data_IF_113043814220
#
_entry.id   IF_113043814220
#
_cell.length_a   1.000
_cell.length_b   1.000
_cell.length_c   1.000
_cell.angle_alpha   90.00
_cell.angle_beta   90.00
_cell.angle_gamma   90.00
#
_symmetry.space_group_name_H-M   'P 1'
#
loop_
_entity.id
_entity.type
_entity.pdbx_description
1 polymer ?
#
# COMPACT_ATOMS: atom_id res chain seq x y z
N UNK A 1 -30.73 19.48 -34.41
CA UNK A 1 -30.54 20.42 -33.56
C UNK A 1 -28.29 20.15 -33.23
N UNK A 2 -27.37 20.49 -33.82
CA UNK A 2 -26.45 19.23 -34.52
C UNK A 2 -25.10 20.93 -34.60
N UNK A 3 -24.99 21.34 -33.00
CA UNK A 3 -24.06 22.13 -33.43
C UNK A 3 -23.04 22.31 -32.01
N UNK A 4 -23.32 21.50 -31.24
CA UNK A 4 -22.43 21.50 -29.70
C UNK A 4 -21.54 20.33 -29.53
N UNK A 5 -21.24 19.54 -30.27
CA UNK A 5 -20.24 18.86 -30.34
C UNK A 5 -19.13 19.34 -29.60
N UNK A 6 -18.28 19.98 -30.18
CA UNK A 6 -17.19 21.15 -29.46
C UNK A 6 -17.42 21.21 -27.47
N UNK A 7 -18.43 21.60 -27.40
CA UNK A 7 -18.65 21.82 -25.89
C UNK A 7 -19.09 20.36 -25.30
N UNK A 8 -19.27 19.23 -25.58
CA UNK A 8 -19.41 18.22 -25.68
C UNK A 8 -18.05 16.79 -25.22
N UNK A 9 -16.93 17.58 -26.27
CA UNK A 9 -15.69 16.90 -26.34
C UNK A 9 -14.94 16.98 -25.04
N UNK A 10 -14.49 16.40 -24.57
CA UNK A 10 -12.82 16.35 -23.05
C UNK A 10 -12.20 17.29 -24.30
N UNK A 11 -11.07 18.16 -23.77
CA UNK A 11 -10.51 19.16 -24.05
C UNK A 11 -9.29 17.97 -24.84
N UNK A 12 -9.15 16.94 -24.12
CA UNK A 12 -7.60 15.81 -24.80
C UNK A 12 -8.04 15.34 -26.32
N UNK A 13 -9.03 15.11 -26.63
CA UNK A 13 -9.81 14.63 -27.57
C UNK A 13 -10.17 16.28 -28.85
N UNK A 14 -9.73 17.15 -28.50
CA UNK A 14 -9.47 18.19 -29.31
C UNK A 14 -8.80 18.10 -30.24
N UNK A 15 -9.41 18.26 -32.21
CA UNK A 15 -8.20 18.25 -33.20
C UNK A 15 -7.99 16.86 -33.07
N UNK A 16 -8.20 15.63 -32.60
CA UNK A 16 -8.55 14.40 -32.82
C UNK A 16 -9.27 13.43 -33.79
N UNK A 17 -10.31 14.27 -34.12
CA UNK A 17 -11.71 13.47 -34.33
C UNK A 17 -12.37 14.70 -35.32
N UNK A 18 -12.47 14.59 -36.36
CA UNK A 18 -13.17 15.54 -37.63
C UNK A 18 -14.50 15.61 -36.93
N UNK A 19 -15.00 16.89 -37.27
CA UNK A 19 -16.68 17.36 -36.63
C UNK A 19 -17.45 16.97 -37.17
N UNK A 20 -16.98 15.78 -38.29
CA UNK A 20 -18.55 14.98 -38.76
C UNK A 20 -18.47 13.06 -38.11
N UNK A 21 -16.99 13.00 -37.56
CA UNK A 21 -16.93 11.51 -36.86
C UNK A 21 -17.04 11.86 -35.78
N UNK A 22 -16.75 13.10 -34.87
CA UNK A 22 -17.51 13.51 -34.24
C UNK A 22 -19.31 13.81 -33.75
N UNK A 23 -19.95 14.37 -34.65
CA UNK A 23 -20.96 14.27 -34.62
C UNK A 23 -22.13 13.39 -35.04
N UNK A 24 -21.16 12.17 -35.34
CA UNK A 24 -21.73 10.88 -35.44
C UNK A 24 -21.49 9.52 -34.31
N UNK A 25 -20.12 9.95 -33.85
CA UNK A 25 -20.38 9.52 -32.63
C UNK A 25 -21.24 9.53 -31.70
N UNK A 26 -22.00 11.31 -31.43
CA UNK A 26 -22.97 12.18 -30.48
C UNK A 26 -24.28 11.16 -31.12
N UNK A 27 -24.07 10.65 -32.21
CA UNK A 27 -25.46 10.27 -32.34
C UNK A 27 -25.58 8.95 -32.15
N UNK A 28 -24.22 7.89 -32.53
CA UNK A 28 -24.28 6.78 -32.05
C UNK A 28 -24.83 6.77 -30.31
N UNK A 29 -24.07 7.32 -29.34
CA UNK A 29 -24.54 7.47 -28.41
C UNK A 29 -25.70 7.98 -27.82
N UNK A 30 -26.27 8.64 -28.18
CA UNK A 30 -27.61 9.25 -28.39
C UNK A 30 -28.42 7.57 -28.65
N UNK A 31 -28.49 6.75 -29.88
CA UNK A 31 -29.34 5.66 -30.03
C UNK A 31 -28.94 4.69 -28.84
N UNK A 32 -27.60 4.55 -28.12
CA UNK A 32 -27.68 3.70 -26.93
C UNK A 32 -28.19 4.08 -26.04
N UNK A 33 -28.53 4.81 -25.82
CA UNK A 33 -29.68 5.94 -24.53
C UNK A 33 -30.70 6.01 -24.67
N UNK A 34 -31.42 5.36 -26.08
CA UNK A 34 -32.27 5.49 -26.21
C UNK A 34 -33.37 4.66 -25.18
N UNK A 35 -34.74 5.06 -24.70
CA UNK A 35 -35.63 4.25 -23.81
C UNK A 35 -36.10 3.09 -23.83
N UNK A 36 -36.61 2.95 -25.46
CA UNK A 36 -37.06 1.42 -25.96
C UNK A 36 -35.86 0.76 -26.31
N UNK A 37 -35.55 -0.36 -25.70
CA UNK A 37 -34.59 -1.32 -26.06
C UNK A 37 -34.72 -2.15 -27.46
N UNK A 38 -35.71 -1.62 -28.24
CA UNK A 38 -35.52 -2.61 -29.82
C UNK A 38 -35.14 -1.18 -30.52
N UNK A 39 -34.95 -0.22 -30.13
CA UNK A 39 -34.56 0.83 -31.39
C UNK A 39 -32.86 0.78 -30.74
N UNK A 40 -32.45 0.12 -29.64
CA UNK A 40 -30.52 0.60 -29.50
C UNK A 40 -30.08 -0.05 -30.75
N UNK A 41 -29.18 0.05 -30.98
CA UNK A 41 -28.08 -0.38 -31.46
C UNK A 41 -27.15 -1.44 -31.31
N UNK A 42 -27.71 -2.89 -32.33
CA UNK A 42 -26.75 -3.98 -31.31
C UNK A 42 -25.86 -4.17 -31.55
N UNK A 43 -24.33 -4.92 -30.70
CA UNK A 43 -23.21 -4.94 -30.23
C UNK A 43 -22.01 -5.01 -31.55
N UNK A 44 -22.71 -5.57 -32.85
CA UNK A 44 -22.13 -5.57 -34.24
C UNK A 44 -22.18 -4.06 -34.66
N UNK A 45 -23.36 -4.06 -34.99
CA UNK A 45 -23.75 -2.27 -35.54
C UNK A 45 -22.81 -1.25 -35.06
N UNK A 46 -22.32 -1.35 -33.81
CA UNK A 46 -21.76 -0.31 -32.72
C UNK A 46 -20.63 -0.48 -33.05
N UNK A 47 -19.74 -2.33 -33.30
CA UNK A 47 -18.63 -2.87 -33.54
C UNK A 47 -18.16 -2.03 -35.09
N UNK A 48 -19.47 -1.83 -35.58
CA UNK A 48 -19.23 -1.29 -37.12
C UNK A 48 -18.70 0.13 -37.50
N UNK A 49 -19.25 0.88 -36.39
CA UNK A 49 -19.51 2.29 -36.49
C UNK A 49 -18.00 3.13 -35.80
N UNK A 50 -18.09 2.06 -34.97
CA UNK A 50 -16.68 2.35 -34.02
C UNK A 50 -15.07 2.05 -34.68
N UNK A 51 -15.27 1.26 -35.37
CA UNK A 51 -13.84 0.77 -36.47
C UNK A 51 -13.29 1.84 -37.06
N UNK A 52 -13.94 2.13 -37.63
CA UNK A 52 -13.08 3.22 -38.44
C UNK A 52 -12.43 4.46 -37.87
N UNK A 53 -12.96 4.35 -36.53
CA UNK A 53 -12.76 5.81 -35.51
C UNK A 53 -11.27 5.26 -34.51
N UNK A 54 -10.91 3.95 -34.53
CA UNK A 54 -9.99 3.63 -33.95
C UNK A 54 -8.43 3.96 -34.49
N UNK A 55 -7.71 4.62 -34.32
CA UNK A 55 -6.67 5.19 -34.80
C UNK A 55 -5.40 4.33 -34.46
N UNK A 56 -5.30 4.10 -33.16
CA UNK A 56 -4.56 3.47 -31.80
C UNK A 56 -5.05 1.84 -31.97
N UNK A 57 -4.63 0.78 -32.90
CA UNK A 57 -4.86 -0.27 -33.04
C UNK A 57 -3.84 -1.73 -32.36
N UNK A 58 -2.65 -1.22 -31.76
CA UNK A 58 -1.56 -1.29 -31.39
C UNK A 58 -1.63 -1.46 -29.83
N UNK A 59 -2.29 -1.06 -28.80
CA UNK A 59 -2.20 -0.38 -28.21
C UNK A 59 -3.68 -1.23 -27.05
N UNK A 60 -3.65 -1.87 -26.25
CA UNK A 60 -4.56 -2.60 -25.86
C UNK A 60 -5.74 -1.59 -24.99
N UNK A 61 -6.54 -1.64 -24.83
CA UNK A 61 -7.46 -0.77 -24.42
C UNK A 61 -7.06 -0.80 -22.84
N UNK A 62 -6.70 -1.72 -22.05
CA UNK A 62 -6.39 -1.16 -20.48
C UNK A 62 -4.86 -1.15 -20.10
N UNK A 63 -3.81 -0.66 -21.36
CA UNK A 63 -3.08 0.02 -21.51
C UNK A 63 -3.45 1.46 -21.44
N UNK A 64 -4.36 1.75 -22.54
CA UNK A 64 -4.74 2.94 -22.35
C UNK A 64 -5.68 3.96 -21.50
N UNK A 65 -6.42 2.16 -20.77
CA UNK A 65 -7.58 3.47 -19.48
C UNK A 65 -6.36 2.74 -18.38
N UNK A 66 -5.04 3.00 -17.83
CA UNK A 66 -4.81 2.87 -16.70
C UNK A 66 -5.49 1.42 -15.79
N UNK A 67 -6.45 0.19 -16.46
CA UNK A 67 -6.68 -0.36 -15.67
C UNK A 67 -5.77 -1.80 -15.66
N UNK A 68 -5.41 -2.10 -14.12
CA UNK A 68 -4.65 -3.05 -13.70
C UNK A 68 -5.36 -4.73 -14.13
N UNK A 69 -4.75 -5.42 -15.19
CA UNK A 69 -5.70 -6.50 -15.32
C UNK A 69 -5.85 -7.58 -14.31
N UNK A 70 -6.86 -7.42 -14.31
CA UNK A 70 -7.54 -9.04 -12.97
C UNK A 70 -7.43 -10.15 -14.27
N UNK A 71 -6.49 -10.59 -14.18
CA UNK A 71 -6.36 -12.26 -14.43
C UNK A 71 -5.24 -12.71 -15.22
N UNK A 72 -3.66 -11.62 -14.76
CA UNK A 72 -2.97 -12.93 -15.89
C UNK A 72 -1.45 -12.75 -14.88
N UNK A 73 -0.91 -13.82 -14.33
CA UNK A 73 -0.26 -14.15 -13.46
C UNK A 73 1.41 -13.27 -14.20
N UNK A 74 1.90 -12.53 -14.28
CA UNK A 74 2.66 -11.87 -14.10
C UNK A 74 2.98 -10.56 -13.32
N UNK A 75 3.92 -11.00 -12.09
CA UNK A 75 4.23 -10.18 -11.41
C UNK A 75 5.43 -8.98 -12.11
N UNK A 76 5.14 -8.05 -12.79
CA UNK A 76 5.51 -6.79 -12.98
C UNK A 76 6.06 -6.42 -11.98
N UNK A 77 7.19 -6.87 -11.43
CA UNK A 77 8.50 -5.92 -10.73
C UNK A 77 8.29 -4.56 -10.83
N UNK A 78 7.62 -3.80 -10.14
CA UNK A 78 7.64 -2.84 -9.57
C UNK A 78 8.71 -2.88 -8.66
N UNK A 79 10.06 -1.74 -8.96
CA UNK A 79 11.17 -2.09 -8.07
C UNK A 79 10.87 -1.87 -6.28
N UNK A 80 10.63 -3.06 -6.12
CA UNK A 80 10.14 -3.30 -4.37
C UNK A 80 11.42 -2.53 -3.87
N UNK A 81 10.85 -1.69 -2.81
CA UNK A 81 12.06 -1.68 -1.76
C UNK A 81 12.76 -2.64 -1.30
N UNK A 82 14.00 -2.51 -0.71
CA UNK A 82 14.44 -3.72 -0.16
C UNK A 82 13.87 -4.59 1.19
N UNK A 83 12.58 -3.53 1.45
CA UNK A 83 12.24 -3.96 2.49
C UNK A 83 10.76 -4.97 2.31
N UNK A 84 10.54 -4.54 0.98
CA UNK A 84 9.26 -5.14 0.60
C UNK A 84 9.48 -6.40 -0.04
N UNK A 85 10.62 -6.20 -1.06
CA UNK A 85 11.32 -7.48 -1.26
C UNK A 85 11.44 -8.71 -0.11
N UNK A 86 12.29 -8.76 0.75
CA UNK A 86 13.03 -9.05 1.91
C UNK A 86 11.46 -9.91 2.58
N UNK A 87 10.05 -8.81 3.14
CA UNK A 87 8.63 -9.22 3.51
C UNK A 87 8.32 -9.99 2.32
N UNK A 88 8.23 -9.43 1.20
CA UNK A 88 7.37 -10.82 0.14
C UNK A 88 8.10 -12.24 0.08
N UNK A 89 9.53 -12.22 0.22
CA UNK A 89 10.23 -13.96 0.87
C UNK A 89 10.44 -14.41 1.47
N UNK A 90 9.34 -13.60 2.81
CA UNK A 90 9.61 -14.05 4.00
C UNK A 90 11.11 -13.95 4.88
N UNK A 91 12.32 -13.73 4.23
CA UNK A 91 13.23 -13.31 3.99
C UNK A 91 13.23 -12.78 5.57
N UNK A 92 12.79 -13.11 7.16
CA UNK A 92 12.75 -12.47 8.23
C UNK A 92 14.57 -12.39 8.89
N UNK A 93 15.74 -12.85 7.90
CA UNK A 93 16.75 -12.48 8.52
C UNK A 93 17.21 -10.86 7.76
N UNK A 94 16.99 -10.92 6.56
CA UNK A 94 16.67 -9.76 5.85
C UNK A 94 15.42 -8.40 6.43
N UNK A 95 14.45 -9.08 6.70
CA UNK A 95 14.04 -7.86 7.57
C UNK A 95 14.45 -7.39 8.47
N UNK A 96 14.92 -8.25 9.70
CA UNK A 96 15.79 -8.02 10.69
C UNK A 96 16.79 -6.88 10.50
N UNK A 97 17.72 -7.44 9.35
CA UNK A 97 18.82 -6.18 9.25
C UNK A 97 18.19 -4.81 8.67
N UNK A 98 17.33 -4.43 7.56
CA UNK A 98 16.86 -3.75 7.19
C UNK A 98 16.29 -3.34 8.54
N UNK A 99 15.32 -3.66 9.76
CA UNK A 99 15.09 -2.70 10.56
C UNK A 99 16.02 -2.22 11.57
N UNK A 100 16.85 -2.90 11.77
CA UNK A 100 17.94 -2.41 12.62
C UNK A 100 18.64 -1.08 12.09
N UNK A 101 18.99 -1.51 10.86
CA UNK A 101 19.62 -0.10 10.07
C UNK A 101 19.04 0.77 9.60
N UNK A 102 17.70 0.71 9.55
CA UNK A 102 16.45 2.38 9.37
C UNK A 102 16.60 2.86 10.55
N UNK A 103 16.93 2.30 11.58
CA UNK A 103 17.42 3.45 12.84
C UNK A 103 16.54 4.27 12.82
N UNK A 104 15.18 4.25 13.36
CA UNK A 104 14.27 5.33 13.36
C UNK A 104 14.82 6.50 13.90
N UNK A 105 15.01 7.69 12.80
CA UNK A 105 15.46 9.08 13.15
C UNK A 105 13.69 9.85 14.30
N UNK A 106 12.95 9.05 14.12
CA UNK A 106 11.44 9.55 14.13
C UNK A 106 11.36 9.43 15.77
N UNK A 107 11.72 8.58 16.57
CA UNK A 107 11.71 8.45 17.77
C UNK A 107 12.89 9.65 18.74
N UNK A 108 13.53 10.39 17.50
CA UNK A 108 14.31 11.53 18.18
C UNK A 108 13.41 12.63 18.38
N UNK A 109 12.59 12.83 17.87
CA UNK A 109 11.15 14.20 17.93
C UNK A 109 10.36 14.03 19.15
N UNK A 110 9.92 12.17 19.88
CA UNK A 110 9.56 11.88 20.78
C UNK A 110 10.46 12.34 22.51
N UNK A 111 11.65 12.25 22.13
CA UNK A 111 12.15 12.21 23.22
C UNK A 111 13.30 13.71 23.56
N UNK A 112 12.91 14.79 22.50
CA UNK A 112 13.47 16.37 23.05
C UNK A 112 12.04 17.08 23.62
N UNK A 113 10.85 16.16 23.97
CA UNK A 113 9.52 16.61 24.23
C UNK A 113 9.36 16.23 26.18
N UNK A 114 10.40 15.24 26.53
CA UNK A 114 10.30 14.67 27.79
C UNK A 114 10.81 15.04 28.88
N UNK A 115 10.88 16.89 29.41
CA UNK A 115 11.64 17.39 30.21
C UNK A 115 10.86 17.30 31.62
N UNK A 116 9.60 17.23 31.13
CA UNK A 116 8.81 17.12 32.69
C UNK A 116 8.08 15.78 32.82
N UNK A 117 8.39 15.03 32.05
CA UNK A 117 7.55 13.56 32.17
C UNK A 117 8.78 12.60 32.30
N UNK A 118 10.03 12.77 32.20
CA UNK A 118 11.08 11.84 32.47
C UNK A 118 11.22 11.79 34.03
N UNK A 119 9.98 12.58 34.96
CA UNK A 119 11.02 12.39 36.40
C UNK A 119 10.41 11.77 37.08
N UNK A 120 9.10 11.02 36.59
CA UNK A 120 8.67 9.62 37.08
C UNK A 120 9.33 8.60 37.10
N UNK A 121 9.07 7.87 38.18
CA UNK A 121 9.87 6.46 38.43
C UNK A 121 9.59 5.29 37.40
N UNK A 122 7.92 5.68 36.60
CA UNK A 122 7.44 5.08 35.71
C UNK A 122 8.10 5.08 34.28
N UNK A 123 7.82 6.15 33.78
CA UNK A 123 8.54 6.97 32.58
C UNK A 123 10.11 6.35 32.45
N UNK A 124 11.26 6.31 33.63
CA UNK A 124 12.63 5.91 33.61
C UNK A 124 12.47 4.38 33.21
N UNK A 125 11.60 4.03 33.94
CA UNK A 125 11.39 2.26 33.76
C UNK A 125 11.03 1.64 32.39
N UNK A 126 9.93 2.55 32.05
CA UNK A 126 9.34 2.12 30.63
C UNK A 126 10.26 2.55 29.62
N UNK A 127 11.10 3.76 29.37
CA UNK A 127 12.46 3.96 28.59
C UNK A 127 13.60 2.76 28.99
N UNK A 128 13.63 2.23 30.00
CA UNK A 128 14.48 1.50 30.13
C UNK A 128 14.24 0.09 29.82
N UNK A 129 12.88 -0.42 30.05
CA UNK A 129 12.42 -1.73 29.03
C UNK A 129 12.60 -1.14 27.57
N UNK A 130 12.35 -0.34 27.08
CA UNK A 130 12.43 0.24 25.55
C UNK A 130 14.11 -0.18 25.75
N UNK A 131 14.98 0.23 26.00
CA UNK A 131 16.43 0.24 25.93
C UNK A 131 16.90 -0.67 25.36
N UNK A 132 16.24 -1.70 26.67
CA UNK A 132 16.66 -3.52 27.05
C UNK A 132 16.09 -4.53 25.98
N UNK A 133 15.36 -4.03 25.43
CA UNK A 133 14.58 -4.79 23.88
C UNK A 133 14.92 -4.63 22.95
N UNK A 134 15.53 -3.62 22.62
CA UNK A 134 16.14 -2.94 21.76
C UNK A 134 17.58 -3.84 21.36
N UNK A 135 18.36 -3.65 22.66
CA UNK A 135 19.55 -4.29 23.20
C UNK A 135 19.15 -6.25 23.02
N UNK A 136 18.34 -6.30 22.91
CA UNK A 136 17.95 -8.07 22.54
C UNK A 136 17.33 -8.16 21.12
N UNK A 137 17.06 -6.93 20.25
CA UNK A 137 16.27 -7.27 19.03
C UNK A 137 17.89 -7.15 18.40
N UNK A 138 19.01 -6.10 18.55
CA UNK A 138 20.02 -6.13 17.88
C UNK A 138 21.17 -7.68 17.76
N UNK A 139 20.56 -8.10 19.34
CA UNK A 139 21.39 -9.59 20.02
C UNK A 139 20.88 -10.77 19.02
N UNK A 140 19.60 -10.57 18.19
CA UNK A 140 18.57 -11.69 18.28
C UNK A 140 18.31 -12.62 18.71
N UNK A 141 18.37 -11.96 20.33
CA UNK A 141 17.59 -12.65 21.56
C UNK A 141 16.06 -12.07 21.23
N UNK A 142 15.45 -12.59 20.41
CA UNK A 142 13.97 -12.26 20.44
C UNK A 142 12.64 -12.61 21.65
N UNK A 143 13.49 -13.95 21.79
CA UNK A 143 12.54 -13.93 23.37
C UNK A 143 12.27 -12.88 24.29
N UNK A 144 13.75 -12.07 24.61
CA UNK A 144 13.92 -11.40 26.10
C UNK A 144 13.66 -9.73 25.39
N UNK A 145 13.17 -9.78 23.86
CA UNK A 145 12.75 -8.43 23.26
C UNK A 145 11.44 -8.37 22.91
N UNK A 146 10.17 -9.80 23.09
CA UNK A 146 9.44 -9.90 23.31
C UNK A 146 8.69 -8.99 24.76
N UNK A 147 9.45 -9.74 26.35
CA UNK A 147 9.18 -9.65 26.90
C UNK A 147 9.24 -8.21 27.41
N UNK A 148 10.70 -7.49 26.69
CA UNK A 148 10.98 -5.68 27.22
C UNK A 148 9.61 -4.95 26.63
N UNK A 149 9.62 -5.43 25.30
CA UNK A 149 8.81 -4.68 24.33
C UNK A 149 7.45 -4.46 25.06
N UNK A 150 6.70 -5.96 25.43
CA UNK A 150 5.43 -5.91 26.44
C UNK A 150 5.58 -5.34 27.46
N UNK A 151 6.72 -5.25 28.07
CA UNK A 151 6.46 -4.69 29.54
C UNK A 151 6.34 -3.08 28.71
N UNK A 152 7.24 -2.46 28.38
CA UNK A 152 6.80 -1.25 27.53
C UNK A 152 5.44 -0.68 27.37
N UNK A 153 4.99 -2.09 26.77
CA UNK A 153 3.26 -1.67 25.70
C UNK A 153 2.45 -1.75 27.71
N UNK A 154 2.50 -2.19 28.37
CA UNK A 154 1.94 -3.15 29.52
C UNK A 154 2.07 -1.70 30.40
N UNK A 155 2.95 -1.12 30.48
CA UNK A 155 2.85 0.03 31.40
C UNK A 155 2.38 1.13 30.71
N UNK A 156 1.92 1.53 29.77
CA UNK A 156 0.64 1.94 28.80
C UNK A 156 1.40 3.92 28.76
N UNK A 157 2.64 3.98 29.20
CA UNK A 157 2.76 5.63 29.31
C UNK A 157 3.38 6.05 28.09
N UNK A 158 3.71 5.58 27.19
CA UNK A 158 3.92 5.85 25.86
C UNK A 158 3.11 4.86 24.36
N UNK A 159 3.51 5.47 23.30
CA UNK A 159 3.14 4.68 22.10
C UNK A 159 3.77 4.67 21.11
N UNK A 160 4.58 3.38 20.46
CA UNK A 160 5.72 4.18 19.79
C UNK A 160 5.82 2.59 18.47
N UNK A 161 4.75 2.95 17.38
CA UNK A 161 5.01 1.86 16.25
C UNK A 161 6.36 1.26 16.01
N UNK A 162 7.21 1.79 16.05
CA UNK A 162 8.97 0.83 16.21
C UNK A 162 8.42 -0.04 17.36
N UNK A 163 8.20 0.39 18.11
CA UNK A 163 8.33 -1.08 19.23
C UNK A 163 7.07 -2.05 18.89
N UNK A 164 6.31 -2.21 18.08
CA UNK A 164 5.32 -3.11 17.72
C UNK A 164 6.05 -3.79 16.25
N UNK A 165 6.40 -2.95 15.74
CA UNK A 165 7.02 -3.15 14.42
C UNK A 165 8.10 -4.38 14.52
N UNK A 166 9.03 -3.78 15.91
CA UNK A 166 9.90 -4.72 16.14
C UNK A 166 9.41 -5.95 16.93
N UNK A 167 8.64 -5.97 17.86
CA UNK A 167 7.98 -7.20 18.26
C UNK A 167 7.04 -8.15 17.49
N UNK A 168 6.37 -7.51 16.49
CA UNK A 168 6.03 -8.03 15.56
C UNK A 168 6.73 -9.12 14.65
N UNK A 169 8.28 -8.64 14.11
CA UNK A 169 9.36 -9.24 13.72
C UNK A 169 10.26 -10.38 14.87
N UNK A 170 9.84 -10.04 15.80
CA UNK A 170 10.55 -11.18 17.41
C UNK A 170 9.32 -12.28 17.20
N UNK A 171 8.27 -11.76 17.25
CA UNK A 171 7.19 -13.21 16.85
C UNK A 171 7.52 -14.18 16.14
N UNK A 172 7.42 -13.58 14.81
CA UNK A 172 7.88 -14.17 13.66
C UNK A 172 8.94 -14.83 13.46
N UNK A 173 9.89 -14.76 14.19
CA UNK A 173 10.82 -15.21 14.87
C UNK A 173 11.20 -16.42 15.87
N UNK A 174 10.12 -15.86 16.23
CA UNK A 174 9.73 -17.34 17.14
C UNK A 174 8.14 -18.25 17.24
N UNK A 175 8.03 -18.19 15.22
CA UNK A 175 7.20 -18.61 14.60
C UNK A 175 5.36 -18.41 15.51
N UNK A 176 5.37 -17.14 16.03
CA UNK A 176 4.30 -16.65 16.75
C UNK A 176 3.47 -15.80 15.68
N UNK A 177 2.77 -16.10 14.68
CA UNK A 177 2.47 -15.37 13.71
C UNK A 177 1.27 -14.44 13.45
N UNK A 178 0.20 -15.22 14.21
CA UNK A 178 -0.79 -14.73 14.88
C UNK A 178 -0.64 -12.99 16.34
N UNK A 179 0.44 -13.19 16.94
CA UNK A 179 1.00 -12.38 17.40
C UNK A 179 1.57 -11.03 16.78
N UNK A 180 2.26 -11.19 15.50
CA UNK A 180 2.66 -10.51 14.81
C UNK A 180 1.89 -10.03 13.82
N UNK A 181 0.90 -11.01 13.50
CA UNK A 181 -0.10 -9.33 12.80
C UNK A 181 -0.84 -9.01 13.55
N UNK A 182 -1.12 -9.25 15.06
CA UNK A 182 -1.73 -8.06 15.38
C UNK A 182 -0.92 -7.06 15.76
N UNK A 183 0.63 -7.13 16.21
CA UNK A 183 1.21 -6.09 16.54
C UNK A 183 1.54 -5.14 14.92
N UNK A 184 1.52 -6.11 13.74
CA UNK A 184 1.79 -5.18 12.51
C UNK A 184 0.32 -4.06 12.80
N UNK A 185 -0.57 -4.46 12.43
CA UNK A 185 -1.87 -3.66 12.90
C UNK A 185 -1.73 -2.48 13.67
N UNK A 186 -1.58 -3.03 14.78
CA UNK A 186 -1.28 -2.13 16.00
C UNK A 186 -0.27 -0.91 15.48
N UNK A 187 0.72 -1.18 14.64
CA UNK A 187 1.31 -0.80 14.23
C UNK A 187 0.85 0.64 13.18
N UNK A 188 -0.22 0.03 12.15
CA UNK A 188 -1.01 0.47 11.27
C UNK A 188 -1.87 1.82 12.21
N UNK A 189 -2.48 1.03 13.13
CA UNK A 189 -3.41 2.14 13.71
C UNK A 189 -3.07 3.16 14.59
N UNK A 190 -1.71 3.21 14.91
CA UNK A 190 -0.26 3.98 15.54
C UNK A 190 -0.35 5.07 14.34
N UNK A 191 0.42 4.39 13.41
CA UNK A 191 0.79 5.46 12.38
C UNK A 191 0.30 4.48 10.60
N UNK A 192 -1.33 5.16 10.06
CA UNK A 192 -1.64 4.46 9.07
C UNK A 192 -0.97 4.77 7.68
N UNK A 193 0.20 5.46 7.53
CA UNK A 193 0.45 5.80 6.43
C UNK A 193 1.92 4.79 6.69
N UNK A 194 2.16 4.05 7.21
CA UNK A 194 3.64 3.79 7.70
C UNK A 194 4.21 2.67 6.77
N UNK A 195 5.16 2.67 5.61
CA UNK A 195 4.95 1.66 4.52
C UNK A 195 5.43 0.03 5.40
N UNK A 196 6.68 0.53 6.36
CA UNK A 196 7.24 -0.70 7.11
C UNK A 196 5.96 -1.40 7.92
N UNK A 197 4.76 -0.75 8.09
CA UNK A 197 4.28 -1.86 8.75
C UNK A 197 3.18 -2.18 8.16
N UNK A 198 2.68 -2.02 6.91
CA UNK A 198 2.28 -3.14 5.95
C UNK A 198 2.88 -4.13 4.86
N UNK A 199 4.64 -3.67 5.00
CA UNK A 199 5.31 -5.05 4.98
C UNK A 199 5.21 -5.88 5.43
N UNK A 200 5.24 -5.68 7.26
CA UNK A 200 5.25 -6.36 8.32
C UNK A 200 3.89 -7.26 8.31
N UNK A 201 3.16 -6.44 8.17
CA UNK A 201 1.48 -7.21 8.01
C UNK A 201 1.91 -8.08 6.94
N UNK A 202 1.95 -7.87 5.46
CA UNK A 202 2.76 -8.96 4.78
C UNK A 202 3.09 -10.36 4.87
N UNK A 203 4.75 -9.65 5.82
CA UNK A 203 5.31 -11.24 6.58
C UNK A 203 4.37 -12.22 7.45
N UNK A 204 3.97 -11.50 8.08
CA UNK A 204 2.82 -12.23 9.20
C UNK A 204 1.56 -12.97 8.36
N UNK A 205 1.24 -11.87 7.27
CA UNK A 205 -0.06 -13.25 6.64
C UNK A 205 0.21 -14.01 5.76
N UNK A 206 1.71 -13.94 4.97
CA UNK A 206 2.41 -15.23 4.93
C UNK A 206 2.86 -16.58 5.43
N UNK A 207 2.88 -15.81 6.80
CA UNK A 207 3.21 -16.83 7.62
C UNK A 207 1.89 -17.71 8.08
N UNK A 208 0.62 -17.32 7.67
CA UNK A 208 -0.28 -17.53 8.32
C UNK A 208 -1.28 -18.39 6.84
N UNK A 209 -0.37 -18.25 5.96
CA UNK A 209 -0.65 -19.08 4.47
C UNK A 209 -2.21 -18.18 3.73
N UNK A 210 -1.67 -17.07 4.15
CA UNK A 210 -3.11 -16.10 4.06
C UNK A 210 -2.54 -15.18 2.51
N UNK A 211 -1.96 -15.35 1.74
CA UNK A 211 -1.12 -14.88 0.20
C UNK A 211 -1.99 -14.25 -0.35
N UNK A 212 -3.30 -13.76 -0.54
CA UNK A 212 -4.15 -13.29 -1.37
C UNK A 212 -4.05 -11.61 -0.44
N UNK A 213 -4.19 -11.31 0.99
CA UNK A 213 -4.61 -10.49 1.56
C UNK A 213 -3.01 -10.17 2.36
N UNK A 214 -1.71 -10.80 2.16
CA UNK A 214 -0.52 -10.83 1.91
C UNK A 214 0.13 -9.44 0.80
N UNK A 215 -0.89 -10.11 -0.25
CA UNK A 215 -0.79 -9.34 -1.63
C UNK A 215 -1.01 -7.70 -1.80
N UNK A 216 -2.09 -7.94 -1.06
CA UNK A 216 -2.99 -6.77 -1.09
C UNK A 216 -1.93 -5.71 0.40
N UNK A 217 -1.64 -6.08 1.15
CA UNK A 217 -1.26 -5.60 1.98
C UNK A 217 0.55 -4.82 1.51
N UNK A 218 1.39 -5.47 0.49
CA UNK A 218 2.54 -4.89 0.00
C UNK A 218 1.91 -3.81 -1.22
N UNK A 219 0.98 -4.14 -1.68
CA UNK A 219 0.69 -3.04 -2.18
C UNK A 219 0.24 -1.65 -2.14
N UNK A 220 -0.65 -2.12 -0.73
CA UNK A 220 -0.61 -1.18 -0.38
C UNK A 220 0.50 -0.46 0.51
N UNK A 221 1.62 -1.01 1.26
CA UNK A 221 2.85 -0.34 1.39
C UNK A 221 3.45 0.27 0.18
N UNK A 222 3.66 -0.27 -0.81
CA UNK A 222 4.33 0.11 -1.78
C UNK A 222 3.63 1.48 -2.11
N UNK A 223 2.00 1.43 -2.34
CA UNK A 223 1.74 2.80 -2.39
C UNK A 223 1.67 3.84 -1.62
N UNK A 224 2.49 3.89 -0.26
CA UNK A 224 2.71 4.54 0.64
C UNK A 224 4.22 4.91 0.45
N UNK A 225 4.92 4.05 0.23
CA UNK A 225 6.38 4.81 0.03
C UNK A 225 6.55 5.47 -1.06
N UNK A 226 6.22 5.34 -2.32
CA UNK A 226 5.68 6.07 -3.92
C UNK A 226 5.35 7.29 -3.29
N UNK A 227 4.06 7.41 -2.50
CA UNK A 227 3.44 9.08 -2.09
C UNK A 227 4.66 9.54 -1.30
N UNK A 228 5.39 8.97 -0.30
CA UNK A 228 6.54 9.46 0.87
C UNK A 228 7.82 9.79 0.40
N UNK A 229 7.97 9.13 -0.86
CA UNK A 229 8.73 9.88 -1.82
C UNK A 229 8.77 11.17 -3.11
N UNK A 230 7.61 11.32 -2.96
CA UNK A 230 7.26 12.66 -4.07
C UNK A 230 6.89 13.51 -2.96
N UNK A 231 6.96 13.63 -2.09
CA UNK A 231 6.65 14.68 -1.09
C UNK A 231 7.60 15.16 -1.00
N UNK A 232 9.18 14.92 -0.92
CA UNK A 232 10.56 15.38 -0.42
C UNK A 232 11.23 16.55 -1.87
#
# INVERSE_FOLDING_TARGET
>A
RDRNFSMLTDSCLEGQFSNEEGTELVRLASRCLHYEPRERPNVRSMVQALAPLQKDVETPSYELMDMPQAGASSVQSLPLSPLADACSRKDLTAIHEILEKTGYKDDEGTANELSFQMWTNQMQDTLTSKKKGDSAFRQKDFTTAIDCYSQFIEVGTMVSPTIYARRCLSYLMNDMAEQALSDAMQALVISPTWPTAFYLQAAALLSLDMENEAQDALKDGCAQETSSSSGR
#
